data_IF_413522782511
#
_entry.id   IF_413522782511
#
_cell.length_a   1.000
_cell.length_b   1.000
_cell.length_c   1.000
_cell.angle_alpha   90.00
_cell.angle_beta   90.00
_cell.angle_gamma   90.00
#
_symmetry.space_group_name_H-M   'P 1'
#
loop_
_entity.id
_entity.type
_entity.pdbx_description
1 polymer ?
#
# COMPACT_ATOMS: atom_id res chain seq x y z
N UNK A 1 38.10 29.10 -23.75
CA UNK A 1 36.83 29.44 -23.54
C UNK A 1 36.64 28.20 -23.32
N UNK A 2 36.46 27.83 -21.89
CA UNK A 2 35.78 26.35 -21.36
C UNK A 2 34.24 26.55 -21.30
N UNK A 3 33.34 25.34 -21.86
CA UNK A 3 32.26 25.15 -21.52
C UNK A 3 32.01 24.44 -20.25
N UNK A 4 32.04 24.71 -19.06
CA UNK A 4 31.80 23.99 -18.16
C UNK A 4 30.16 23.74 -18.47
N UNK A 5 30.28 22.14 -17.43
CA UNK A 5 29.29 20.84 -17.71
C UNK A 5 28.38 21.35 -17.08
N UNK A 6 27.04 21.25 -16.72
CA UNK A 6 25.91 21.40 -16.08
C UNK A 6 24.75 20.16 -16.34
N UNK A 7 25.72 18.79 -15.60
CA UNK A 7 24.84 17.66 -14.76
C UNK A 7 23.82 18.00 -14.05
N UNK A 8 22.31 17.85 -14.75
CA UNK A 8 21.28 17.86 -14.18
C UNK A 8 21.20 17.08 -13.18
N UNK A 9 21.61 17.20 -11.71
CA UNK A 9 21.58 16.25 -10.79
C UNK A 9 19.94 16.06 -10.75
N UNK A 10 18.93 15.17 -10.87
CA UNK A 10 17.67 14.59 -11.02
C UNK A 10 17.75 13.97 -9.36
N UNK A 11 17.37 14.46 -8.22
CA UNK A 11 17.02 14.58 -7.24
C UNK A 11 15.79 12.84 -6.72
N UNK A 12 16.94 11.86 -6.36
CA UNK A 12 15.94 10.59 -6.93
C UNK A 12 15.50 10.11 -5.03
N UNK A 13 13.82 10.11 -4.80
CA UNK A 13 13.50 9.31 -3.50
C UNK A 13 13.32 9.72 -2.55
N UNK A 14 12.66 10.64 -2.00
CA UNK A 14 11.87 10.73 -0.74
C UNK A 14 10.83 11.63 -1.03
N UNK A 15 11.27 12.95 -1.22
CA UNK A 15 10.41 14.66 -1.19
C UNK A 15 9.17 14.10 -2.00
N UNK A 16 8.65 13.50 -3.38
CA UNK A 16 7.67 13.72 -3.72
C UNK A 16 6.83 13.16 -3.32
N UNK A 17 6.58 12.22 -1.96
CA UNK A 17 5.55 11.49 -1.47
C UNK A 17 4.96 12.33 -0.49
N UNK A 18 5.89 13.02 0.32
CA UNK A 18 5.68 14.30 1.30
C UNK A 18 4.92 15.11 0.73
N UNK A 19 5.35 15.65 -0.29
CA UNK A 19 4.74 17.05 -1.02
C UNK A 19 3.27 16.29 -2.17
N UNK A 20 3.21 15.41 -2.65
CA UNK A 20 2.11 14.83 -2.64
C UNK A 20 0.89 14.23 -1.74
N UNK A 21 1.70 13.65 -0.57
CA UNK A 21 0.28 13.82 0.54
C UNK A 21 0.20 15.20 0.77
N UNK A 22 0.74 16.29 0.88
CA UNK A 22 0.29 17.23 1.43
C UNK A 22 -0.34 18.43 0.45
N UNK A 23 0.01 18.17 -0.80
CA UNK A 23 -0.99 18.58 -1.41
C UNK A 23 -2.74 18.04 -1.68
N UNK A 24 -2.24 16.57 -1.75
CA UNK A 24 -4.03 15.89 -1.00
C UNK A 24 -4.57 16.18 0.36
N UNK A 25 -4.44 16.82 0.87
CA UNK A 25 -4.54 17.21 2.26
C UNK A 25 -4.86 18.45 2.15
N UNK A 26 -4.43 19.69 1.18
CA UNK A 26 -4.88 20.65 0.71
C UNK A 26 -6.18 20.78 -0.08
N UNK A 27 -6.64 19.91 -1.17
CA UNK A 27 -7.51 20.06 -1.69
C UNK A 27 -8.52 19.08 -1.12
N UNK A 28 -8.92 18.78 -0.02
CA UNK A 28 -9.79 18.40 1.32
C UNK A 28 -9.83 18.91 2.09
N UNK A 29 -9.86 20.29 1.88
CA UNK A 29 -10.24 21.57 2.60
C UNK A 29 -12.05 21.82 2.11
N UNK A 30 -12.79 21.59 3.28
CA UNK A 30 -14.18 22.29 1.98
C UNK A 30 -14.26 23.94 1.94
N UNK A 31 -13.91 23.94 1.13
CA UNK A 31 -14.57 25.37 0.69
C UNK A 31 -14.99 26.09 0.83
N UNK A 32 -15.59 27.04 1.99
CA UNK A 32 -16.59 27.77 2.56
C UNK A 32 -17.41 28.47 1.04
N UNK A 33 -18.51 28.13 0.39
CA UNK A 33 -18.98 28.66 -0.47
C UNK A 33 -19.61 30.04 0.49
N UNK A 34 -19.38 31.11 -0.10
CA UNK A 34 -19.42 32.73 -0.21
C UNK A 34 -21.09 32.74 -0.90
N UNK A 35 -22.37 32.77 -0.16
CA UNK A 35 -23.48 33.19 -0.38
C UNK A 35 -23.31 34.75 -0.82
N UNK A 36 -23.55 35.05 -1.97
CA UNK A 36 -24.51 36.02 -2.58
C UNK A 36 -24.69 36.09 -4.87
N UNK A 37 -25.49 35.52 -4.96
CA UNK A 37 -25.98 36.44 -6.24
C UNK A 37 -26.83 35.35 -7.02
N UNK A 38 -27.96 35.45 -6.63
CA UNK A 38 -29.44 34.51 -7.54
C UNK A 38 -29.73 35.60 -8.62
N UNK A 39 -30.15 34.68 -9.55
CA UNK A 39 -31.05 35.37 -10.87
C UNK A 39 -32.49 34.86 -10.30
N UNK A 40 -33.42 35.29 -11.02
CA UNK A 40 -34.83 35.43 -10.67
C UNK A 40 -35.34 33.82 -11.63
N UNK A 41 -36.42 33.59 -11.08
CA UNK A 41 -37.28 32.37 -11.03
C UNK A 41 -37.63 31.69 -12.70
N UNK A 42 -38.21 30.56 -12.56
CA UNK A 42 -38.48 29.95 -13.79
C UNK A 42 -39.22 28.76 -13.22
N UNK A 43 -40.47 28.31 -13.71
CA UNK A 43 -41.15 27.86 -13.46
C UNK A 43 -41.23 26.10 -13.22
N UNK A 44 -41.82 25.98 -11.99
CA UNK A 44 -41.62 24.84 -11.32
C UNK A 44 -42.17 23.63 -12.13
N UNK A 45 -41.28 22.67 -13.04
CA UNK A 45 -41.57 21.68 -13.08
C UNK A 45 -41.46 20.74 -11.91
N UNK A 46 -41.86 20.30 -10.62
CA UNK A 46 -41.74 19.03 -10.15
C UNK A 46 -42.32 18.07 -10.49
N UNK A 47 -42.36 17.52 -11.19
CA UNK A 47 -42.64 15.97 -10.61
C UNK A 47 -41.66 14.69 -11.82
N UNK A 48 -40.50 14.86 -11.43
CA UNK A 48 -39.68 13.67 -10.43
C UNK A 48 -38.03 13.73 -10.54
N UNK A 49 -38.13 14.64 -10.14
CA UNK A 49 -35.92 14.45 -9.82
C UNK A 49 -35.88 13.54 -8.94
N UNK A 50 -36.51 13.60 -8.00
CA UNK A 50 -36.46 12.98 -6.61
C UNK A 50 -35.75 11.60 -7.09
N UNK A 51 -36.13 10.90 -7.93
CA UNK A 51 -35.45 9.70 -8.05
C UNK A 51 -34.23 9.22 -9.51
N UNK A 52 -33.91 10.38 -9.85
CA UNK A 52 -32.77 10.25 -10.64
C UNK A 52 -31.55 10.47 -10.13
N UNK A 53 -31.08 11.11 -8.45
CA UNK A 53 -30.14 11.21 -7.73
C UNK A 53 -29.44 10.15 -7.11
N UNK A 54 -30.43 8.82 -7.59
CA UNK A 54 -29.70 7.79 -6.41
C UNK A 54 -29.28 6.52 -6.44
N UNK A 55 -28.13 6.39 -7.99
CA UNK A 55 -27.19 5.16 -8.07
C UNK A 55 -25.98 5.87 -8.48
N UNK A 56 -25.83 7.07 -9.18
CA UNK A 56 -24.45 6.61 -9.72
C UNK A 56 -23.37 6.78 -8.94
N UNK A 57 -23.36 7.24 -8.03
CA UNK A 57 -22.13 6.88 -6.99
C UNK A 57 -21.88 5.80 -6.11
N UNK A 58 -23.02 5.12 -5.93
CA UNK A 58 -23.37 3.40 -5.45
C UNK A 58 -23.09 2.80 -6.77
N UNK A 59 -22.86 2.97 -8.26
CA UNK A 59 -22.49 2.03 -9.25
C UNK A 59 -20.99 2.68 -9.22
N UNK A 60 -21.02 3.94 -9.21
CA UNK A 60 -19.06 4.30 -9.38
C UNK A 60 -18.25 2.97 -8.16
N UNK A 61 -19.26 3.68 -6.96
CA UNK A 61 -18.58 2.76 -6.16
C UNK A 61 -18.26 1.41 -5.92
N UNK A 62 -19.53 0.31 -6.36
CA UNK A 62 -19.64 -0.93 -7.07
C UNK A 62 -18.58 -1.56 -8.12
N UNK A 63 -18.20 -0.43 -9.17
CA UNK A 63 -17.32 -0.67 -9.93
C UNK A 63 -15.86 -0.49 -9.19
N UNK A 64 -15.79 0.48 -8.74
CA UNK A 64 -14.18 0.46 -8.32
C UNK A 64 -14.02 -0.31 -7.06
N UNK A 65 -15.10 -0.74 -6.09
CA UNK A 65 -14.42 -2.26 -5.57
C UNK A 65 -14.38 -3.22 -6.38
N UNK A 66 -15.01 -3.63 -7.16
CA UNK A 66 -15.08 -4.76 -8.39
C UNK A 66 -13.51 -4.95 -9.02
N UNK A 67 -12.87 -3.42 -9.16
CA UNK A 67 -11.55 -3.03 -9.84
C UNK A 67 -10.55 -3.27 -8.52
N UNK A 68 -10.83 -3.17 -7.64
CA UNK A 68 -10.01 -3.27 -6.43
C UNK A 68 -10.12 -4.77 -6.55
N UNK A 69 -11.14 -5.67 -5.80
CA UNK A 69 -10.99 -7.11 -5.83
C UNK A 69 -10.57 -7.81 -6.37
N UNK A 70 -11.18 -7.63 -8.07
CA UNK A 70 -9.96 -8.06 -9.19
C UNK A 70 -8.57 -7.95 -9.32
N UNK A 71 -8.01 -6.45 -8.90
CA UNK A 71 -6.78 -6.51 -8.58
C UNK A 71 -6.22 -7.03 -7.63
N UNK A 72 -6.54 -7.31 -6.48
CA UNK A 72 -6.25 -8.27 -5.33
C UNK A 72 -6.32 -9.54 -5.69
N UNK A 73 -7.43 -9.91 -6.53
CA UNK A 73 -7.18 -11.48 -6.91
C UNK A 73 -5.91 -11.91 -7.75
N UNK A 74 -6.06 -11.00 -8.90
CA UNK A 74 -4.63 -10.83 -9.63
C UNK A 74 -3.31 -10.64 -9.03
N UNK A 75 -3.14 -10.25 -7.67
CA UNK A 75 -2.27 -9.77 -7.26
C UNK A 75 -1.60 -11.36 -6.25
N UNK A 76 -3.00 -11.81 -5.61
CA UNK A 76 -2.86 -13.10 -4.90
C UNK A 76 -2.76 -13.85 -5.99
N UNK A 77 -2.73 -14.88 -6.88
CA UNK A 77 -3.08 -15.56 -7.87
C UNK A 77 -1.07 -15.37 -8.58
N UNK A 78 -1.04 -14.24 -8.67
CA UNK A 78 0.50 -13.87 -9.24
C UNK A 78 1.72 -14.13 -7.77
N UNK A 79 1.28 -13.43 -6.74
CA UNK A 79 1.97 -13.89 -5.65
C UNK A 79 2.11 -15.57 -5.51
N UNK A 80 0.89 -16.12 -5.37
CA UNK A 80 0.89 -17.83 -4.68
C UNK A 80 1.70 -18.42 -6.43
N UNK A 81 1.73 -18.04 -7.33
CA UNK A 81 2.26 -18.83 -8.22
C UNK A 81 3.60 -18.90 -8.03
N UNK A 82 4.36 -17.42 -7.83
CA UNK A 82 5.47 -17.27 -7.38
C UNK A 82 5.96 -17.89 -6.12
N UNK A 83 5.19 -18.10 -5.23
CA UNK A 83 5.64 -18.56 -3.56
C UNK A 83 5.87 -20.37 -4.54
N UNK A 84 5.23 -20.98 -5.23
CA UNK A 84 5.12 -22.30 -6.01
C UNK A 84 6.40 -22.34 -6.79
N UNK A 85 6.78 -21.60 -7.26
CA UNK A 85 7.84 -21.83 -8.00
C UNK A 85 9.24 -21.88 -7.31
N UNK A 86 9.02 -21.17 -6.46
CA UNK A 86 10.20 -20.65 -5.06
C UNK A 86 10.54 -21.64 -4.09
N UNK A 87 8.87 -22.66 -3.61
CA UNK A 87 9.29 -23.48 -3.50
C UNK A 87 10.20 -25.03 -3.63
N UNK A 88 9.26 -24.91 -5.62
CA UNK A 88 9.77 -25.96 -6.40
C UNK A 88 11.37 -25.72 -6.59
N UNK A 89 11.93 -24.59 -6.75
CA UNK A 89 13.16 -24.42 -6.87
C UNK A 89 13.76 -25.11 -5.53
N UNK A 90 13.87 -24.11 -4.61
CA UNK A 90 14.06 -25.17 -3.08
C UNK A 90 13.99 -26.58 -3.05
N UNK A 91 13.06 -26.97 -3.41
CA UNK A 91 13.08 -28.66 -3.65
C UNK A 91 14.40 -29.36 -4.66
N UNK A 92 14.26 -28.75 -5.56
CA UNK A 92 15.44 -29.25 -6.87
C UNK A 92 16.76 -29.31 -6.21
N UNK A 93 16.93 -27.77 -5.62
CA UNK A 93 18.52 -27.56 -5.42
C UNK A 93 18.81 -28.23 -3.81
N UNK A 94 17.24 -28.92 -3.34
CA UNK A 94 17.61 -29.10 -1.50
C UNK A 94 18.83 -30.24 -1.61
N UNK A 95 18.44 -31.27 -2.60
CA UNK A 95 19.49 -32.45 -2.43
C UNK A 95 20.70 -32.52 -3.18
N UNK A 96 21.16 -31.15 -3.42
CA UNK A 96 22.17 -30.93 -4.22
C UNK A 96 23.19 -30.03 -2.97
N UNK A 97 22.63 -29.50 -1.87
CA UNK A 97 23.03 -28.92 -1.05
C UNK A 97 23.85 -29.52 0.10
N UNK A 98 25.06 -28.77 0.11
CA UNK A 98 26.35 -29.08 0.94
C UNK A 98 26.10 -28.55 2.53
N UNK A 99 25.25 -29.31 2.99
CA UNK A 99 25.63 -28.86 4.49
C UNK A 99 26.44 -28.38 5.75
N UNK A 100 27.36 -29.13 5.18
CA UNK A 100 28.24 -28.73 5.98
C UNK A 100 29.25 -27.10 5.60
N UNK A 101 27.98 -26.26 4.68
CA UNK A 101 28.62 -25.19 4.41
C UNK A 101 27.16 -24.20 4.46
N UNK A 102 26.05 -24.55 5.44
CA UNK A 102 24.99 -24.25 5.56
C UNK A 102 25.37 -22.85 6.62
N UNK A 103 25.30 -21.38 6.26
CA UNK A 103 25.48 -20.81 7.66
C UNK A 103 24.61 -20.51 8.70
N UNK A 104 24.74 -19.52 9.60
CA UNK A 104 23.64 -19.86 10.75
C UNK A 104 22.83 -18.73 10.21
N UNK A 105 22.45 -17.97 9.10
CA UNK A 105 21.29 -17.33 8.62
C UNK A 105 20.80 -18.43 8.12
N UNK A 106 21.15 -19.17 7.22
CA UNK A 106 20.58 -20.14 6.20
C UNK A 106 19.60 -20.95 7.53
N UNK A 107 19.80 -21.12 8.23
CA UNK A 107 19.59 -22.04 10.16
C UNK A 107 18.03 -21.09 10.37
N UNK A 108 18.58 -19.57 10.64
CA UNK A 108 17.32 -18.89 10.85
C UNK A 108 16.33 -18.62 10.23
N UNK A 109 16.57 -18.45 8.43
CA UNK A 109 15.91 -18.04 7.82
C UNK A 109 14.80 -19.68 7.76
N UNK A 110 15.22 -20.76 7.56
CA UNK A 110 14.53 -22.31 7.43
C UNK A 110 13.78 -22.20 8.79
N UNK A 111 13.88 -22.18 10.00
CA UNK A 111 13.49 -21.98 11.35
C UNK A 111 12.23 -20.73 11.18
N UNK A 112 12.47 -19.57 10.59
CA UNK A 112 11.25 -18.50 10.47
C UNK A 112 10.35 -18.91 9.39
N UNK A 113 10.69 -19.84 8.25
CA UNK A 113 9.78 -20.17 7.48
C UNK A 113 9.10 -20.90 7.42
N UNK A 114 10.13 -22.24 8.57
CA UNK A 114 9.08 -23.21 9.11
C UNK A 114 7.86 -22.65 10.18
N UNK A 115 7.83 -21.70 10.98
CA UNK A 115 7.37 -20.99 11.46
C UNK A 115 6.12 -20.48 10.90
N UNK A 116 6.16 -20.32 9.46
CA UNK A 116 5.33 -18.93 8.65
C UNK A 116 5.36 -17.64 9.27
N UNK A 117 6.39 -17.25 9.43
CA UNK A 117 6.62 -15.59 9.62
C UNK A 117 7.85 -15.14 8.51
N UNK A 118 6.92 -13.84 8.27
CA UNK A 118 7.04 -12.91 7.26
C UNK A 118 7.48 -11.76 8.19
N UNK A 119 7.98 -10.29 7.42
CA UNK A 119 8.73 -9.99 7.73
C UNK A 119 7.42 -8.89 8.20
N UNK A 120 6.55 -8.46 7.59
CA UNK A 120 5.21 -7.94 7.46
C UNK A 120 4.64 -8.62 8.91
N UNK A 121 4.15 -9.90 8.45
CA UNK A 121 3.91 -10.43 10.07
C UNK A 121 4.81 -10.53 11.54
N UNK A 122 5.88 -10.33 11.51
CA UNK A 122 7.17 -10.03 12.25
C UNK A 122 6.64 -8.79 13.06
N UNK A 123 6.29 -7.93 11.80
CA UNK A 123 6.66 -6.32 11.94
C UNK A 123 5.52 -6.04 13.13
N UNK A 124 4.35 -6.20 12.45
CA UNK A 124 2.96 -6.26 12.98
C UNK A 124 2.52 -7.06 14.91
N UNK A 125 3.36 -7.96 14.25
CA UNK A 125 3.51 -8.75 16.16
C UNK A 125 4.67 -7.58 17.14
N UNK A 126 5.68 -7.04 16.53
CA UNK A 126 6.38 -6.58 17.82
C UNK A 126 5.72 -4.69 18.12
N UNK A 127 4.72 -4.04 16.64
CA UNK A 127 4.30 -2.92 17.09
C UNK A 127 2.88 -3.04 17.63
N UNK A 128 2.38 -4.65 18.10
CA UNK A 128 1.45 -4.37 19.20
C UNK A 128 2.13 -4.85 20.21
N UNK A 129 2.95 -4.34 20.89
CA UNK A 129 3.56 -4.30 22.19
C UNK A 129 3.94 -2.71 22.62
N UNK A 130 3.18 -2.55 23.57
CA UNK A 130 3.12 -1.15 24.14
C UNK A 130 4.70 -0.46 24.50
N UNK A 131 4.55 0.58 24.75
CA UNK A 131 6.15 0.63 24.55
C UNK A 131 6.75 0.32 25.74
N UNK A 132 5.90 0.81 26.58
CA UNK A 132 6.18 0.55 28.36
C UNK A 132 6.70 -0.78 28.25
N UNK A 133 5.86 -1.72 27.70
CA UNK A 133 6.41 -3.43 27.60
C UNK A 133 8.00 -3.48 26.73
N UNK A 134 7.77 -3.28 25.44
CA UNK A 134 9.31 -2.99 24.91
C UNK A 134 10.47 -2.46 25.30
N UNK A 135 9.78 -0.85 26.07
CA UNK A 135 11.39 -0.75 26.80
C UNK A 135 11.59 -1.20 28.16
N UNK A 136 10.88 -1.74 28.79
CA UNK A 136 11.05 -2.98 30.46
C UNK A 136 11.76 -4.32 29.58
N UNK A 137 11.68 -4.92 28.86
CA UNK A 137 11.93 -6.21 27.65
C UNK A 137 13.33 -5.77 27.42
N UNK A 138 13.63 -4.72 26.92
CA UNK A 138 14.76 -4.22 26.40
C UNK A 138 16.09 -3.88 27.60
N UNK A 139 15.29 -3.27 28.61
CA UNK A 139 16.53 -3.01 29.95
C UNK A 139 16.75 -4.25 30.42
N UNK A 140 15.81 -5.57 29.99
CA UNK A 140 16.06 -7.02 31.05
C UNK A 140 16.88 -8.12 30.12
N UNK A 141 16.97 -7.36 28.65
CA UNK A 141 18.28 -8.32 27.72
C UNK A 141 19.43 -8.07 27.65
#
# INVERSE_FOLDING_TARGET
MSRAGMFLAQPHGLETWDTAMEQLKQDLQPTSLSANAMPPEVPNFSFSTENLSFDFKDTDMKRLSMEIEKEKVEYMEKSKHLQEQLNELKTEIESLKLRERETALDLLHNENAEKGTSKQSNFKKLTLQSTKSRVAFFEEL
#
